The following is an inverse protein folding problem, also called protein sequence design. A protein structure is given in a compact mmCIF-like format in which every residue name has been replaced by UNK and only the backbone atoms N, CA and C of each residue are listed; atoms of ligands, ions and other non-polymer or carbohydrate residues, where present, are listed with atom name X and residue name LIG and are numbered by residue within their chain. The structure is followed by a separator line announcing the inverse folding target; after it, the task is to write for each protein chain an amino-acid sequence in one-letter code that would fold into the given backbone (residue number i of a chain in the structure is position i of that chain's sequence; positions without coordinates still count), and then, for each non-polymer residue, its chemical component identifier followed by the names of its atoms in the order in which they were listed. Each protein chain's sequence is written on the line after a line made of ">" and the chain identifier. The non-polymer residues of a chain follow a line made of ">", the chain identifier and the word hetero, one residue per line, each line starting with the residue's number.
data_IF_727003155145
#
_entry.id   IF_727003155145
#
_cell.length_a   1.000
_cell.length_b   1.000
_cell.length_c   1.000
_cell.angle_alpha   90.00
_cell.angle_beta   90.00
_cell.angle_gamma   90.00
#
_symmetry.space_group_name_H-M   'P 1'
#
loop_
_entity.id
_entity.type
_entity.pdbx_description
1 polymer ?
#
# COMPACT_ATOMS: atom_id res chain seq x y z
N UNK A 1 -44.01 -30.70 -0.29
CA UNK A 1 -44.11 -31.19 -1.43
C UNK A 1 -42.81 -31.49 -1.68
N UNK A 2 -41.89 -31.56 -1.90
CA UNK A 2 -40.17 -31.12 -2.36
C UNK A 2 -40.36 -31.84 -3.74
N UNK A 3 -40.00 -30.89 -4.75
CA UNK A 3 -39.90 -31.04 -6.41
C UNK A 3 -38.82 -31.82 -6.67
N UNK A 4 -38.95 -33.11 -7.31
CA UNK A 4 -37.86 -34.08 -8.20
C UNK A 4 -37.11 -33.39 -8.76
N UNK A 5 -35.66 -33.54 -8.34
CA UNK A 5 -34.30 -33.92 -9.03
C UNK A 5 -34.19 -33.90 -10.21
N UNK A 6 -34.99 -35.16 -10.61
CA UNK A 6 -35.10 -35.65 -12.39
C UNK A 6 -35.40 -34.75 -12.75
N UNK A 7 -36.48 -33.61 -12.86
CA UNK A 7 -37.03 -33.03 -13.52
C UNK A 7 -36.05 -31.72 -14.02
N UNK A 8 -35.83 -31.27 -13.28
CA UNK A 8 -34.40 -30.51 -13.45
C UNK A 8 -33.05 -30.69 -14.39
N UNK A 9 -32.92 -32.46 -14.10
CA UNK A 9 -31.98 -32.91 -15.19
C UNK A 9 -32.38 -32.98 -16.26
N UNK A 10 -33.68 -33.01 -16.65
CA UNK A 10 -34.51 -33.09 -17.89
C UNK A 10 -34.11 -31.79 -19.02
N UNK A 11 -34.55 -30.61 -17.83
CA UNK A 11 -34.95 -29.73 -17.96
C UNK A 11 -33.74 -29.07 -18.74
N UNK A 12 -32.50 -29.22 -17.80
CA UNK A 12 -31.05 -28.58 -18.70
C UNK A 12 -30.77 -29.32 -20.16
N UNK A 13 -30.86 -30.79 -19.86
CA UNK A 13 -30.43 -31.56 -21.29
C UNK A 13 -31.90 -31.17 -22.43
N UNK A 14 -32.84 -30.53 -22.06
CA UNK A 14 -33.54 -29.94 -23.11
C UNK A 14 -33.36 -28.44 -23.96
N UNK A 15 -32.74 -27.81 -22.87
CA UNK A 15 -32.48 -26.19 -22.95
C UNK A 15 -30.74 -26.32 -23.82
N UNK A 16 -30.14 -27.37 -24.01
CA UNK A 16 -29.14 -27.38 -24.60
C UNK A 16 -29.22 -27.67 -26.11
N UNK A 17 -30.08 -28.55 -26.60
CA UNK A 17 -30.06 -28.97 -27.26
C UNK A 17 -31.17 -27.50 -28.62
N UNK A 18 -31.73 -26.63 -28.04
CA UNK A 18 -32.13 -25.61 -28.57
C UNK A 18 -31.78 -24.22 -29.08
N UNK A 19 -30.54 -24.22 -29.00
CA UNK A 19 -29.21 -23.03 -29.42
C UNK A 19 -28.82 -23.46 -30.74
N UNK A 20 -29.47 -22.48 -31.95
CA UNK A 20 -28.72 -22.65 -33.55
C UNK A 20 -27.46 -22.23 -33.70
N UNK A 21 -26.62 -22.86 -34.02
CA UNK A 21 -25.04 -22.40 -34.19
C UNK A 21 -25.39 -21.63 -35.93
N UNK A 22 -25.17 -20.05 -35.68
CA UNK A 22 -24.95 -19.15 -36.52
C UNK A 22 -24.18 -18.44 -36.65
N UNK A 23 -23.33 -17.94 -37.22
CA UNK A 23 -22.34 -17.29 -37.49
C UNK A 23 -21.15 -16.98 -38.39
N UNK A 24 -21.65 -17.69 -39.52
CA UNK A 24 -20.50 -17.97 -40.69
C UNK A 24 -20.09 -16.44 -41.58
N UNK A 25 -18.78 -16.44 -41.57
CA UNK A 25 -18.38 -15.90 -43.20
C UNK A 25 -16.71 -16.49 -43.45
N UNK A 26 -17.07 -17.10 -44.31
CA UNK A 26 -15.82 -18.24 -45.08
C UNK A 26 -15.80 -17.10 -46.11
N UNK A 27 -14.48 -16.78 -46.38
CA UNK A 27 -13.96 -16.09 -47.45
C UNK A 27 -12.50 -16.38 -47.48
N UNK A 28 -12.13 -16.87 -48.90
CA UNK A 28 -10.16 -17.45 -48.69
C UNK A 28 -9.28 -17.51 -48.76
N UNK A 29 -8.78 -18.30 -48.29
CA UNK A 29 -7.22 -18.62 -48.22
C UNK A 29 -5.87 -17.33 -49.16
N UNK A 30 -5.14 -16.81 -48.04
CA UNK A 30 -3.93 -16.98 -49.09
C UNK A 30 -3.08 -17.72 -47.59
N UNK A 31 -1.79 -17.98 -48.23
CA UNK A 31 -0.63 -18.97 -47.54
C UNK A 31 0.14 -18.00 -46.82
N UNK A 32 0.54 -17.80 -45.85
CA UNK A 32 2.17 -17.91 -45.52
C UNK A 32 2.23 -18.35 -43.79
N UNK A 33 3.29 -18.76 -43.48
CA UNK A 33 3.67 -19.34 -42.07
C UNK A 33 3.68 -18.49 -41.05
N UNK A 34 3.54 -18.93 -40.04
CA UNK A 34 3.73 -18.08 -38.58
C UNK A 34 3.11 -19.73 -37.53
N UNK A 35 4.31 -20.15 -36.68
CA UNK A 35 4.11 -20.56 -35.36
C UNK A 35 3.87 -19.87 -34.26
N UNK A 36 2.61 -19.59 -34.27
CA UNK A 36 1.84 -18.61 -32.63
C UNK A 36 1.03 -20.20 -32.32
N UNK A 37 2.18 -20.47 -30.99
CA UNK A 37 1.71 -21.25 -29.79
C UNK A 37 1.13 -20.52 -29.46
N UNK A 38 -0.60 -20.42 -29.39
CA UNK A 38 -1.66 -19.98 -28.51
C UNK A 38 -1.67 -20.69 -27.17
N UNK A 39 -1.05 -20.71 -26.25
CA UNK A 39 -0.92 -21.86 -25.33
C UNK A 39 -2.43 -20.88 -24.57
N UNK A 40 -3.78 -22.51 -24.15
CA UNK A 40 -4.24 -21.82 -23.71
C UNK A 40 -4.43 -21.42 -22.64
N UNK A 41 -4.69 -19.83 -22.55
CA UNK A 41 -5.19 -18.62 -21.22
C UNK A 41 -5.19 -19.65 -20.14
N UNK A 42 -4.73 -20.02 -18.86
CA UNK A 42 -4.86 -20.72 -18.24
C UNK A 42 -5.68 -19.47 -17.41
N UNK A 43 -7.01 -19.19 -16.99
CA UNK A 43 -8.11 -18.46 -16.21
C UNK A 43 -7.77 -17.96 -15.09
N UNK A 44 -7.75 -16.56 -15.13
CA UNK A 44 -7.93 -15.05 -14.86
C UNK A 44 -8.03 -15.50 -12.71
N UNK A 45 -7.21 -16.08 -12.59
CA UNK A 45 -7.39 -16.17 -11.48
C UNK A 45 -6.43 -14.97 -10.93
N UNK A 46 -6.96 -14.28 -10.11
CA UNK A 46 -6.28 -12.66 -10.03
C UNK A 46 -4.60 -13.68 -9.13
N UNK A 47 -3.86 -12.90 -10.31
CA UNK A 47 -2.74 -13.21 -9.26
C UNK A 47 -1.62 -12.49 -8.39
N UNK A 48 -2.06 -13.19 -6.97
CA UNK A 48 -2.06 -12.42 -5.57
C UNK A 48 -0.43 -12.63 -5.58
N UNK A 49 0.21 -11.23 -4.96
CA UNK A 49 1.66 -11.11 -4.77
C UNK A 49 1.31 -11.10 -3.20
N UNK A 50 3.03 -11.58 -2.89
CA UNK A 50 3.72 -10.94 -1.20
C UNK A 50 4.32 -10.07 -1.04
N UNK A 51 4.23 -8.78 -0.52
CA UNK A 51 5.04 -7.33 -0.47
C UNK A 51 6.15 -7.70 0.66
N UNK A 52 7.28 -7.64 0.59
CA UNK A 52 8.08 -7.97 1.69
C UNK A 52 8.84 -6.91 2.39
N UNK A 53 9.30 -6.03 3.45
CA UNK A 53 10.10 -5.12 3.94
C UNK A 53 10.33 -5.52 5.34
N UNK A 54 11.67 -4.93 5.77
CA UNK A 54 11.78 -4.57 7.09
C UNK A 54 11.38 -3.16 7.66
N UNK A 55 10.93 -2.94 8.46
CA UNK A 55 10.59 -1.47 9.80
C UNK A 55 12.32 -1.07 10.58
N UNK A 56 12.88 -0.48 10.43
CA UNK A 56 14.05 -0.23 11.42
C UNK A 56 13.50 1.46 11.81
N UNK A 57 13.93 1.39 13.28
CA UNK A 57 14.64 2.53 13.58
C UNK A 57 15.53 3.19 13.57
N UNK A 58 15.32 4.44 13.21
CA UNK A 58 16.92 5.47 13.63
C UNK A 58 17.65 5.39 14.41
N UNK A 59 18.98 4.68 14.70
CA UNK A 59 20.05 4.83 15.81
C UNK A 59 19.50 5.63 16.31
N UNK A 60 19.18 7.00 16.51
CA UNK A 60 19.01 7.85 17.66
C UNK A 60 17.78 8.06 18.10
N UNK A 61 17.07 7.07 17.60
CA UNK A 61 15.54 6.77 18.79
C UNK A 61 15.81 5.83 19.70
N UNK A 62 15.18 5.65 20.64
CA UNK A 62 15.11 4.70 21.90
C UNK A 62 14.11 3.71 21.79
N UNK A 63 14.63 2.13 21.32
CA UNK A 63 13.81 1.61 20.91
C UNK A 63 13.20 1.13 22.19
N UNK A 64 11.72 0.81 22.71
CA UNK A 64 11.14 0.11 23.67
C UNK A 64 11.11 -1.33 22.84
N UNK A 65 11.42 -2.46 23.32
CA UNK A 65 10.79 -3.92 23.32
C UNK A 65 9.56 -4.24 22.37
N UNK A 66 8.79 -4.02 22.83
CA UNK A 66 7.24 -4.24 22.33
C UNK A 66 7.40 -3.03 21.06
N UNK A 67 7.85 -1.94 20.62
CA UNK A 67 7.39 -1.36 19.56
C UNK A 67 6.87 -1.82 18.21
N UNK A 68 7.61 -2.91 18.11
CA UNK A 68 6.58 -4.11 16.84
C UNK A 68 5.48 -4.66 17.09
N UNK A 69 5.42 -4.92 18.07
CA UNK A 69 3.96 -5.30 18.53
C UNK A 69 2.60 -4.37 18.54
N UNK A 70 3.00 -3.18 18.80
CA UNK A 70 2.04 -2.43 18.26
C UNK A 70 2.52 -1.30 17.36
N UNK A 71 3.16 -2.08 16.56
CA UNK A 71 2.61 -1.61 14.62
C UNK A 71 2.08 -2.81 14.43
N UNK A 72 1.17 -1.80 13.06
CA UNK A 72 0.42 -2.39 11.99
C UNK A 72 1.12 -2.10 10.72
N UNK A 73 1.25 -2.72 9.92
CA UNK A 73 1.54 -2.39 8.25
C UNK A 73 0.18 -2.10 7.83
N UNK A 74 -0.05 -1.14 6.88
CA UNK A 74 -1.02 -0.78 6.02
C UNK A 74 -0.86 -0.31 4.91
N UNK A 75 -1.68 -1.42 3.99
CA UNK A 75 -1.74 -1.47 2.43
C UNK A 75 -3.21 -0.83 1.98
N UNK A 76 -3.02 0.11 1.21
CA UNK A 76 -4.49 1.31 0.61
C UNK A 76 -5.08 1.40 2.25
N UNK A 77 -4.20 1.96 3.21
CA UNK A 77 -5.28 2.38 4.64
C UNK A 77 -6.51 1.43 4.94
N UNK A 78 -5.76 0.01 4.80
CA UNK A 78 -6.33 -1.23 5.47
C UNK A 78 -6.53 -2.00 4.46
N UNK A 79 -7.02 -1.86 3.01
CA UNK A 79 -7.22 -2.94 2.72
C UNK A 79 -6.50 -4.42 2.72
N UNK A 80 -5.48 -4.37 2.71
CA UNK A 80 -4.31 -5.15 3.09
C UNK A 80 -3.65 -4.77 4.50
N UNK A 81 -3.61 -5.98 5.03
CA UNK A 81 -3.08 -5.66 6.40
C UNK A 81 -1.60 -6.80 6.92
N UNK A 82 -0.81 -6.08 7.54
CA UNK A 82 0.71 -7.08 7.97
C UNK A 82 0.59 -6.51 9.25
N UNK A 83 1.79 -7.88 9.59
CA UNK A 83 2.38 -7.78 10.92
C UNK A 83 3.85 -7.82 10.83
N UNK A 84 4.51 -6.80 11.80
CA UNK A 84 6.22 -7.09 11.90
C UNK A 84 6.02 -8.02 12.89
N UNK A 85 7.35 -8.63 12.44
CA UNK A 85 8.26 -9.72 13.00
C UNK A 85 9.24 -9.70 14.52
N UNK A 86 9.67 -10.48 15.19
CA UNK A 86 10.22 -9.46 16.50
C UNK A 86 11.60 -9.01 15.42
N UNK A 87 11.97 -9.37 14.42
CA UNK A 87 13.12 -8.97 13.39
C UNK A 87 13.12 -7.98 12.86
N UNK A 88 11.99 -7.29 12.84
CA UNK A 88 11.52 -5.77 12.33
C UNK A 88 11.15 -6.23 10.59
N UNK A 89 11.10 -7.34 10.31
CA UNK A 89 10.90 -7.93 8.86
C UNK A 89 8.73 -8.16 8.76
N UNK A 90 8.73 -7.89 8.12
CA UNK A 90 6.73 -7.93 7.77
C UNK A 90 6.87 -8.82 6.42
N UNK A 91 5.78 -8.73 6.31
CA UNK A 91 5.44 -10.00 5.11
C UNK A 91 4.05 -9.57 5.10
N UNK A 92 3.42 -8.97 3.63
CA UNK A 92 1.66 -8.51 3.68
C UNK A 92 1.56 -9.70 2.36
N UNK A 93 0.77 -10.62 2.52
CA UNK A 93 0.66 -11.46 1.53
C UNK A 93 -1.09 -11.24 0.97
N UNK A 94 -1.65 -11.90 -0.49
CA UNK A 94 -2.62 -11.57 -1.01
C UNK A 94 -3.05 -10.34 -1.83
N UNK A 95 -1.89 -9.75 -2.05
CA UNK A 95 -2.15 -8.00 -2.77
C UNK A 95 -1.75 -8.29 -4.27
N UNK A 96 -3.14 -8.00 -4.96
CA UNK A 96 -3.14 -8.29 -6.50
C UNK A 96 -2.32 -7.15 -7.16
N UNK A 97 -1.97 -6.64 -8.33
CA UNK A 97 -1.25 -6.31 -9.18
C UNK A 97 -1.95 -4.75 -9.23
N UNK A 98 -1.33 -4.13 -8.60
CA UNK A 98 -1.24 -2.81 -8.73
C UNK A 98 -0.55 -1.50 -8.25
N UNK A 99 -1.17 -0.04 -8.14
CA UNK A 99 -0.29 0.97 -7.45
C UNK A 99 -1.12 0.71 -5.88
N UNK A 100 -0.10 0.54 -4.41
CA UNK A 100 -0.92 0.68 -3.43
C UNK A 100 0.53 1.72 -2.89
N UNK A 101 -0.06 2.22 -1.59
CA UNK A 101 0.32 3.00 -0.30
C UNK A 101 0.43 2.24 0.61
N UNK A 102 1.70 2.27 0.59
CA UNK A 102 2.49 1.31 2.14
C UNK A 102 2.48 2.15 2.87
N UNK A 103 2.09 1.76 4.41
CA UNK A 103 1.78 2.55 5.90
C UNK A 103 2.17 2.17 6.97
N UNK A 104 3.18 2.64 7.48
CA UNK A 104 3.59 1.58 9.18
C UNK A 104 2.69 2.28 10.17
N UNK A 105 1.61 2.09 10.76
CA UNK A 105 1.22 2.62 12.24
C UNK A 105 1.71 2.25 13.26
N UNK A 106 1.93 3.50 14.23
CA UNK A 106 2.56 3.22 15.32
C UNK A 106 2.19 4.51 15.93
N UNK A 107 2.09 3.85 17.54
CA UNK A 107 1.68 5.21 18.33
C UNK A 107 2.95 6.00 18.85
N UNK A 108 3.72 5.54 19.07
CA UNK A 108 4.96 6.37 19.64
C UNK A 108 5.97 6.97 18.06
N UNK A 109 6.08 6.26 17.23
CA UNK A 109 6.99 6.61 16.27
C UNK A 109 5.91 6.89 14.23
N UNK A 110 6.74 7.73 13.81
CA UNK A 110 6.21 8.29 12.64
C UNK A 110 6.68 7.36 11.90
N UNK A 111 6.34 6.72 10.20
CA UNK A 111 7.40 5.86 9.56
C UNK A 111 7.02 6.71 8.03
N UNK A 112 7.70 6.91 7.06
CA UNK A 112 7.21 7.50 6.12
C UNK A 112 6.62 6.94 5.61
N UNK A 113 5.51 6.70 4.39
CA UNK A 113 4.52 6.24 3.49
C UNK A 113 5.00 5.89 2.51
N UNK A 114 5.12 4.79 1.79
CA UNK A 114 6.08 4.45 0.67
C UNK A 114 4.50 3.99 -0.84
N UNK A 115 4.90 4.64 -2.03
CA UNK A 115 4.03 4.00 -2.80
C UNK A 115 4.65 2.35 -3.81
N UNK A 116 4.16 1.69 -3.89
CA UNK A 116 4.91 0.56 -4.24
C UNK A 116 3.80 0.33 -5.62
N UNK A 117 4.61 -0.53 -6.78
CA UNK A 117 3.95 -0.45 -7.76
C UNK A 117 4.39 -1.81 -7.70
N UNK A 118 2.98 -2.83 -8.19
CA UNK A 118 3.37 -3.89 -8.45
C UNK A 118 3.04 -4.35 -9.59
N UNK A 119 3.52 -5.06 -11.10
CA UNK A 119 3.48 -5.16 -11.85
C UNK A 119 2.73 -6.82 -12.29
N UNK A 120 1.60 -6.95 -13.06
CA UNK A 120 1.25 -8.23 -13.30
C UNK A 120 2.33 -9.64 -13.05
N UNK A 121 3.47 -9.33 -13.61
CA UNK A 121 4.47 -10.11 -13.72
C UNK A 121 5.47 -10.40 -12.62
N UNK A 122 4.85 -9.88 -11.04
CA UNK A 122 5.27 -9.81 -10.17
C UNK A 122 6.44 -9.00 -9.85
N UNK A 123 6.95 -8.12 -10.89
CA UNK A 123 8.01 -7.35 -10.66
C UNK A 123 7.80 -5.75 -9.69
N UNK A 124 7.96 -5.99 -8.34
CA UNK A 124 7.98 -4.84 -7.48
C UNK A 124 9.18 -3.63 -7.64
N UNK A 125 8.57 -2.09 -7.75
CA UNK A 125 8.90 -1.39 -7.27
C UNK A 125 8.47 -0.25 -6.47
N UNK A 126 9.20 0.34 -5.74
CA UNK A 126 9.00 1.19 -4.55
C UNK A 126 9.38 2.09 -4.75
N UNK A 127 8.74 4.09 -4.51
CA UNK A 127 8.64 5.20 -4.50
C UNK A 127 8.73 5.45 -3.33
N UNK A 128 9.27 6.80 -2.89
CA UNK A 128 9.06 7.91 -1.69
C UNK A 128 7.51 8.45 -2.36
N UNK A 129 6.46 8.10 -1.38
CA UNK A 129 5.21 9.17 -1.53
C UNK A 129 5.12 10.83 -1.90
N UNK A 130 5.77 11.05 -2.83
CA UNK A 130 5.83 12.72 -3.22
C UNK A 130 4.10 13.25 -3.70
N UNK A 131 3.58 14.12 -2.99
CA UNK A 131 2.27 14.96 -3.35
C UNK A 131 2.30 15.75 -3.94
N UNK A 132 4.03 16.61 -4.00
CA UNK A 132 4.27 17.92 -4.18
C UNK A 132 4.21 17.87 -6.09
N UNK A 133 4.95 16.39 -6.27
CA UNK A 133 5.89 16.56 -7.67
C UNK A 133 5.58 14.92 -7.64
N UNK A 134 4.54 14.47 -8.56
CA UNK A 134 4.44 13.32 -9.11
C UNK A 134 5.69 12.87 -9.99
N UNK A 135 6.13 13.05 -10.42
CA UNK A 135 7.16 12.88 -11.72
C UNK A 135 8.59 12.82 -10.99
N UNK A 136 8.72 13.77 -9.76
CA UNK A 136 10.00 13.40 -9.19
C UNK A 136 10.32 12.19 -8.71
N UNK A 137 10.72 10.77 -9.34
CA UNK A 137 10.92 9.48 -8.73
C UNK A 137 12.39 9.07 -8.08
N UNK A 138 11.46 9.39 -6.85
CA UNK A 138 13.00 8.70 -5.95
C UNK A 138 12.96 6.88 -5.17
N UNK A 139 13.35 6.13 -6.19
CA UNK A 139 13.25 4.70 -6.01
C UNK A 139 13.66 4.15 -4.75
N UNK A 140 12.89 3.59 -4.04
CA UNK A 140 13.36 2.99 -3.39
C UNK A 140 14.32 1.01 -3.58
N UNK A 141 15.22 0.79 -3.29
CA UNK A 141 15.47 -0.34 -2.97
C UNK A 141 14.43 -1.60 -2.51
N UNK A 142 14.45 -2.61 -3.12
CA UNK A 142 13.68 -3.99 -2.86
C UNK A 142 14.70 -5.16 -1.98
N UNK A 143 14.70 -5.68 -0.67
CA UNK A 143 13.41 -5.40 0.23
C UNK A 143 13.14 -3.93 0.68
N UNK A 144 11.85 -3.34 1.15
CA UNK A 144 11.77 -2.00 1.48
C UNK A 144 12.78 -2.23 2.93
N UNK A 145 13.02 -0.83 2.93
CA UNK A 145 13.93 -0.52 4.17
C UNK A 145 12.96 0.79 4.95
N UNK A 146 11.93 0.48 5.46
CA UNK A 146 11.20 1.64 6.70
C UNK A 146 11.98 2.32 8.08
N UNK A 147 12.37 3.16 7.46
CA UNK A 147 13.25 4.14 8.70
C UNK A 147 11.96 4.95 9.30
N UNK A 148 11.95 5.28 10.81
CA UNK A 148 10.79 6.10 11.25
C UNK A 148 11.56 7.14 11.10
N UNK A 149 10.62 7.99 10.90
CA UNK A 149 11.25 9.88 10.73
C UNK A 149 11.03 10.80 12.18
N UNK A 150 10.58 10.31 13.13
CA UNK A 150 10.79 10.98 14.10
C UNK A 150 9.86 10.47 14.90
N UNK A 151 10.25 10.58 16.27
CA UNK A 151 8.86 10.04 17.55
C UNK A 151 7.23 10.85 17.37
N UNK A 152 6.46 10.28 17.88
CA UNK A 152 4.82 10.74 17.47
C UNK A 152 5.21 11.81 18.65
N UNK A 153 4.64 12.99 18.76
CA UNK A 153 4.71 14.30 19.31
C UNK A 153 3.29 15.00 19.59
N UNK A 154 2.34 14.21 20.20
CA UNK A 154 0.90 14.43 20.40
C UNK A 154 0.67 15.73 21.08
N UNK A 155 1.66 15.84 22.07
CA UNK A 155 1.43 16.79 22.91
C UNK A 155 1.68 18.07 22.53
N UNK A 156 1.94 19.37 22.43
CA UNK A 156 2.82 20.31 22.21
C UNK A 156 2.58 21.20 23.72
N UNK A 157 3.67 21.55 24.46
CA UNK A 157 4.35 22.12 25.61
C UNK A 157 3.23 23.07 25.29
N UNK A 158 2.74 23.88 27.03
CA UNK A 158 2.34 25.32 26.94
C UNK A 158 3.31 26.14 26.79
N UNK A 159 3.08 27.26 26.36
CA UNK A 159 3.80 28.50 26.08
C UNK A 159 3.77 28.69 28.09
N UNK A 160 5.36 28.50 28.10
CA UNK A 160 5.61 29.05 29.95
C UNK A 160 5.77 30.47 29.68
N UNK A 161 5.19 31.48 31.05
CA UNK A 161 5.14 32.76 31.30
C UNK A 161 6.54 32.73 31.76
N UNK A 162 7.20 33.61 30.31
CA UNK A 162 9.13 33.37 30.82
C UNK A 162 8.62 34.87 31.22
N UNK A 163 9.48 35.11 32.12
CA UNK A 163 9.74 36.68 32.60
C UNK A 163 10.74 37.33 31.24
N UNK A 164 11.55 36.64 31.23
CA UNK A 164 12.34 37.75 30.06
C UNK A 164 11.34 37.83 28.90
N UNK A 165 10.47 37.61 28.74
CA UNK A 165 9.82 37.54 27.08
C UNK A 165 8.99 38.85 28.03
N UNK A 166 9.03 38.98 28.87
CA UNK A 166 7.77 40.54 29.17
C UNK A 166 8.88 41.75 29.46
N UNK A 167 10.36 41.10 29.94
CA UNK A 167 11.23 42.29 30.10
C UNK A 167 11.89 42.62 28.73
N UNK A 168 11.55 41.83 27.49
CA UNK A 168 12.07 41.79 26.16
C UNK A 168 11.20 42.36 25.34
N UNK A 169 10.15 42.43 25.75
CA UNK A 169 8.58 43.53 25.20
C UNK A 169 9.10 45.30 24.71
N UNK A 170 9.31 45.53 23.31
CA UNK A 170 10.13 46.90 23.55
C UNK A 170 9.27 47.49 23.64
N UNK A 171 7.87 47.17 24.41
CA UNK A 171 7.50 48.68 24.85
C UNK A 171 7.14 48.71 25.95
N UNK A 172 7.77 47.63 27.08
CA UNK A 172 8.68 47.84 28.61
C UNK A 172 10.13 48.24 28.30
N UNK A 173 10.55 48.01 27.46
CA UNK A 173 12.22 48.47 27.17
C UNK A 173 11.98 49.77 26.97
N UNK A 174 11.42 50.83 26.16
CA UNK A 174 10.61 52.06 26.26
C UNK A 174 10.30 52.62 27.17
N UNK A 175 9.57 52.31 27.94
CA UNK A 175 9.46 52.52 29.09
C UNK A 175 10.46 52.60 30.36
N UNK A 176 11.70 51.81 30.64
CA UNK A 176 11.99 51.50 31.30
C UNK A 176 13.69 52.84 30.99
N UNK A 177 13.50 52.91 29.51
CA UNK A 177 14.97 53.93 28.53
C UNK A 177 14.49 55.19 28.74
N UNK A 178 12.72 55.37 28.73
CA UNK A 178 12.59 56.83 28.81
C UNK A 178 12.53 57.42 30.11
N UNK A 179 13.29 56.44 31.39
CA UNK A 179 12.75 57.41 32.39
C UNK A 179 14.47 57.37 33.16
N UNK A 180 15.60 57.76 31.95
CA UNK A 180 17.32 57.98 32.43
C UNK A 180 17.18 59.45 31.97
#
# INVERSE_FOLDING_TARGET
>A
MKPDQSVYFLLCIILAVLTPLSGTSASEAVVTGGVDQSQPNSSEAEQLFSVQGKAMLRHDMHAPPNWRANSRVLLDYGKHIGFIREDGNFVVDGVPSGSYILEITNTDYIFEPVRIDITSKGKIRARRLNLLQPNTVNTIAYPLQLTARQPAKYFRAREEWRITDVLMNPMVIMLQSGYA
#
